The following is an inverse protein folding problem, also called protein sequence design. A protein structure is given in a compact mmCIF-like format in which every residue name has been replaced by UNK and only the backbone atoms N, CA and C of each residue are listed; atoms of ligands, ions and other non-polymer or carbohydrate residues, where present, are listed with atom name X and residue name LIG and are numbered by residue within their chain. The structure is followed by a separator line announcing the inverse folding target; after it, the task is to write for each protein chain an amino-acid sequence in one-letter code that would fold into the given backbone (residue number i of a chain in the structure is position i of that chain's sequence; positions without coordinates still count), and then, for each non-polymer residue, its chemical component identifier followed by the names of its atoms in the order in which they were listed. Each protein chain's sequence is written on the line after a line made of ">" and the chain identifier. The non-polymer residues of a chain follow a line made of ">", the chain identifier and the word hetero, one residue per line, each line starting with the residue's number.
data_IF_019292722465
#
_entry.id   IF_019292722465
#
_cell.length_a   1.000
_cell.length_b   1.000
_cell.length_c   1.000
_cell.angle_alpha   90.00
_cell.angle_beta   90.00
_cell.angle_gamma   90.00
#
_symmetry.space_group_name_H-M   'P 1'
#
loop_
_entity.id
_entity.type
_entity.pdbx_description
1 polymer ?
#
# COMPACT_ATOMS: atom_id res chain seq x y z
N UNK A 1 -10.45 -10.38 32.51
CA UNK A 1 -11.20 -9.85 30.78
C UNK A 1 -9.89 -10.18 29.85
N UNK A 2 -10.20 -11.18 29.00
CA UNK A 2 -9.05 -11.04 27.75
C UNK A 2 -9.24 -10.41 26.74
N UNK A 3 -9.15 -9.08 26.30
CA UNK A 3 -9.09 -8.71 25.83
C UNK A 3 -8.48 -9.11 23.86
N UNK A 4 -9.43 -9.85 22.76
CA UNK A 4 -8.78 -10.21 21.87
C UNK A 4 -8.56 -8.79 20.39
N UNK A 5 -7.33 -8.73 20.05
CA UNK A 5 -7.35 -8.02 19.22
C UNK A 5 -6.75 -8.29 17.84
N UNK A 6 -6.95 -8.03 16.69
CA UNK A 6 -6.79 -8.66 15.54
C UNK A 6 -7.03 -9.72 14.90
N UNK A 7 -8.36 -9.99 15.38
CA UNK A 7 -8.73 -11.36 15.34
C UNK A 7 -9.47 -11.64 13.86
N UNK A 8 -9.71 -10.69 13.28
CA UNK A 8 -9.95 -10.33 12.00
C UNK A 8 -9.07 -9.26 11.48
N UNK A 9 -9.23 -8.92 9.73
CA UNK A 9 -8.64 -7.86 9.26
C UNK A 9 -9.78 -7.09 8.87
N UNK A 10 -10.98 -7.27 9.49
CA UNK A 10 -12.32 -6.29 9.47
C UNK A 10 -11.70 -5.50 10.97
N UNK A 11 -11.29 -6.42 11.88
CA UNK A 11 -10.99 -5.09 13.18
C UNK A 11 -9.90 -4.98 13.36
N UNK A 12 -8.78 -4.42 12.12
CA UNK A 12 -7.35 -3.36 12.33
C UNK A 12 -7.66 -3.07 10.81
N UNK A 13 -8.34 -2.01 10.78
CA UNK A 13 -7.99 -1.07 9.58
C UNK A 13 -6.69 -0.20 9.70
N UNK A 14 -5.79 0.13 8.62
CA UNK A 14 -4.76 1.31 8.82
C UNK A 14 -5.62 1.92 7.39
N UNK A 15 -5.12 3.19 8.33
CA UNK A 15 -5.09 4.61 6.64
C UNK A 15 -3.98 5.33 7.17
N UNK A 16 -3.10 5.19 5.79
CA UNK A 16 -1.81 5.66 5.76
C UNK A 16 -1.66 7.00 5.73
N UNK A 17 -0.99 8.19 6.56
CA UNK A 17 -1.26 9.48 6.56
C UNK A 17 -0.35 9.93 5.76
N UNK A 18 0.28 10.88 4.27
CA UNK A 18 1.03 11.24 4.22
C UNK A 18 1.39 12.35 4.87
N UNK A 19 2.86 13.07 5.03
CA UNK A 19 3.39 14.31 6.14
C UNK A 19 2.84 15.29 5.38
N UNK A 20 2.71 14.91 3.93
CA UNK A 20 2.49 16.22 2.76
C UNK A 20 1.83 16.07 1.89
N UNK A 21 1.16 17.10 1.33
CA UNK A 21 0.06 16.96 0.13
C UNK A 21 0.91 16.94 -1.07
N UNK A 22 0.31 16.23 -2.22
CA UNK A 22 0.32 15.79 -3.51
C UNK A 22 0.20 17.05 -4.63
N UNK A 23 1.19 17.63 -5.14
CA UNK A 23 0.91 18.77 -5.80
C UNK A 23 0.69 18.35 -7.13
N UNK A 24 0.34 17.25 -7.31
CA UNK A 24 0.32 16.58 -8.82
C UNK A 24 0.97 16.72 -10.33
N UNK A 25 2.52 17.22 -9.54
CA UNK A 25 3.57 17.29 -10.54
C UNK A 25 4.86 16.47 -10.55
N UNK A 26 5.52 16.53 -11.56
CA UNK A 26 7.09 15.20 -11.26
C UNK A 26 6.67 14.05 -12.19
N UNK A 27 8.13 13.56 -11.81
CA UNK A 27 8.12 12.17 -12.32
C UNK A 27 7.42 10.97 -12.31
N UNK A 28 6.91 11.06 -10.88
CA UNK A 28 6.39 9.81 -10.02
C UNK A 28 4.97 9.84 -9.99
N UNK A 29 4.19 9.41 -10.51
CA UNK A 29 2.52 8.37 -10.55
C UNK A 29 2.42 7.98 -9.24
N UNK A 30 1.44 8.77 -8.30
CA UNK A 30 1.41 8.31 -6.43
C UNK A 30 0.10 7.64 -7.10
N UNK A 31 -0.06 6.54 -6.43
CA UNK A 31 -0.70 5.58 -6.47
C UNK A 31 -1.46 5.69 -4.63
N UNK A 32 -2.68 5.70 -4.75
CA UNK A 32 -3.17 5.65 -3.27
C UNK A 32 -4.03 3.95 -3.36
N UNK A 33 -3.58 2.75 -2.67
CA UNK A 33 -4.58 1.71 -2.63
C UNK A 33 -4.87 1.06 -1.33
N UNK A 34 -6.05 0.67 -1.27
CA UNK A 34 -6.58 -0.80 -0.27
C UNK A 34 -5.63 -1.79 -0.81
N UNK A 35 -5.50 -3.05 0.72
CA UNK A 35 -5.08 -4.26 0.19
C UNK A 35 -5.68 -4.89 1.78
N UNK A 36 -6.64 -6.00 1.66
CA UNK A 36 -6.90 -7.02 2.82
C UNK A 36 -6.15 -8.48 2.39
N UNK A 37 -5.88 -8.44 3.90
CA UNK A 37 -5.00 -10.84 3.69
C UNK A 37 -4.47 -10.58 3.00
N UNK A 38 -3.26 -8.95 2.12
CA UNK A 38 -2.21 -9.39 1.53
C UNK A 38 -0.92 -8.69 2.12
N UNK A 39 0.58 -8.80 1.83
CA UNK A 39 1.50 -7.95 2.28
C UNK A 39 1.68 -6.95 1.09
N UNK A 40 2.28 -6.15 1.17
CA UNK A 40 3.21 -4.89 0.61
C UNK A 40 3.53 -5.40 -0.42
N UNK A 41 4.31 -6.82 -0.51
CA UNK A 41 5.32 -7.13 -1.29
C UNK A 41 4.32 -8.09 -2.88
N UNK A 42 3.25 -8.37 -2.11
CA UNK A 42 3.15 -9.25 -3.43
C UNK A 42 1.79 -8.33 -4.08
N UNK A 43 1.55 -7.30 -3.43
CA UNK A 43 0.82 -6.23 -4.50
C UNK A 43 1.99 -5.50 -5.31
N UNK A 44 3.37 -5.29 -4.79
CA UNK A 44 4.29 -4.41 -5.47
C UNK A 44 4.62 -5.35 -6.87
N UNK A 45 4.85 -6.95 -6.54
CA UNK A 45 4.79 -8.09 -7.64
C UNK A 45 3.73 -8.16 -8.54
N UNK A 46 2.73 -7.73 -7.99
CA UNK A 46 1.69 -7.83 -8.98
C UNK A 46 1.41 -6.59 -10.14
N UNK A 47 1.60 -5.68 -9.15
CA UNK A 47 2.19 -4.29 -9.97
C UNK A 47 3.44 -4.18 -11.04
N UNK A 48 4.36 -4.60 -10.87
CA UNK A 48 5.68 -4.77 -11.28
C UNK A 48 5.20 -5.91 -12.80
N UNK A 49 4.92 -6.89 -12.61
CA UNK A 49 4.33 -7.97 -13.35
C UNK A 49 3.06 -7.25 -14.69
N UNK A 50 2.01 -6.45 -14.17
CA UNK A 50 1.10 -5.71 -15.02
C UNK A 50 1.07 -4.84 -15.43
N UNK A 51 2.16 -3.90 -15.14
CA UNK A 51 2.52 -2.85 -15.87
C UNK A 51 3.82 -2.63 -16.74
N UNK A 52 4.61 -4.12 -16.67
CA UNK A 52 5.62 -4.61 -16.60
C UNK A 52 6.79 -3.38 -16.67
N UNK A 53 6.83 -2.97 -15.25
CA UNK A 53 7.81 -2.18 -14.71
C UNK A 53 8.62 -2.69 -13.62
N UNK A 54 10.29 -2.43 -13.79
CA UNK A 54 11.01 -2.82 -12.56
C UNK A 54 10.83 -2.42 -11.19
N UNK A 55 11.01 -3.46 -10.29
CA UNK A 55 10.50 -3.46 -8.94
C UNK A 55 11.30 -2.06 -8.57
N UNK A 56 12.96 -1.56 -9.41
CA UNK A 56 13.35 -0.34 -8.56
C UNK A 56 13.08 1.02 -8.63
N UNK A 57 11.84 0.91 -10.27
CA UNK A 57 11.32 2.22 -10.14
C UNK A 57 9.46 2.13 -9.10
N UNK A 58 9.52 1.44 -8.24
CA UNK A 58 8.72 1.39 -7.34
C UNK A 58 9.11 1.86 -5.89
N UNK A 59 8.34 3.35 -5.09
CA UNK A 59 8.67 3.44 -4.26
C UNK A 59 7.83 2.83 -3.29
N UNK A 60 7.64 2.65 -2.26
CA UNK A 60 6.66 2.05 -1.04
C UNK A 60 7.12 2.84 0.21
N UNK A 61 5.91 3.68 1.31
CA UNK A 61 6.57 4.07 2.66
C UNK A 61 6.40 2.91 3.58
#
# INVERSE_FOLDING_TARGET
>A
MLYSFKQKSQDFIVEEQLPFKLDGKGDAFFVYFEKRNMNTMDVVKHLCKELEISRLTLGIA
#
